data_IF_701145268433
#
_entry.id   IF_701145268433
#
_cell.length_a   1.000
_cell.length_b   1.000
_cell.length_c   1.000
_cell.angle_alpha   90.00
_cell.angle_beta   90.00
_cell.angle_gamma   90.00
#
_symmetry.space_group_name_H-M   'P 1'
#
loop_
_entity.id
_entity.type
_entity.pdbx_description
1 polymer ?
#
# COMPACT_ATOMS: atom_id res chain seq x y z
N UNK A 1 45.54 -38.63 22.38
CA UNK A 1 44.19 -37.79 23.43
C UNK A 1 45.15 -36.69 22.75
N UNK A 2 44.32 -35.72 22.67
CA UNK A 2 44.70 -33.94 21.69
C UNK A 2 45.11 -33.80 19.86
N UNK A 3 45.06 -34.63 19.39
CA UNK A 3 45.41 -34.76 18.14
C UNK A 3 44.12 -35.32 17.08
N UNK A 4 43.03 -35.23 17.41
CA UNK A 4 41.81 -35.22 16.31
C UNK A 4 40.81 -34.69 16.41
N UNK A 5 40.51 -32.88 16.64
CA UNK A 5 39.65 -32.56 16.96
C UNK A 5 39.87 -31.18 16.10
N UNK A 6 41.03 -30.99 15.48
CA UNK A 6 41.10 -29.60 14.97
C UNK A 6 40.59 -29.50 13.79
N UNK A 7 40.81 -30.86 12.41
CA UNK A 7 40.66 -30.84 11.30
C UNK A 7 39.20 -30.95 10.95
N UNK A 8 37.55 -31.06 11.85
CA UNK A 8 36.29 -31.04 11.83
C UNK A 8 35.63 -29.43 11.61
N UNK A 9 36.64 -28.83 12.57
CA UNK A 9 35.85 -27.13 12.21
C UNK A 9 36.57 -26.32 11.58
N UNK A 10 37.14 -26.91 10.28
CA UNK A 10 37.39 -25.83 9.35
C UNK A 10 36.88 -26.32 8.29
N UNK A 11 36.12 -26.98 8.29
CA UNK A 11 34.89 -27.68 6.89
C UNK A 11 33.51 -27.11 7.44
N UNK A 12 33.10 -26.25 8.07
CA UNK A 12 31.98 -25.70 8.35
C UNK A 12 31.52 -24.35 8.20
N UNK A 13 32.84 -23.64 8.00
CA UNK A 13 32.85 -22.48 7.86
C UNK A 13 33.34 -21.89 6.55
N UNK A 14 33.42 -23.00 5.54
CA UNK A 14 33.39 -22.61 4.01
C UNK A 14 32.22 -23.11 2.82
N UNK A 15 31.50 -23.33 3.63
CA UNK A 15 29.89 -23.72 2.72
C UNK A 15 28.65 -22.75 3.33
N UNK A 16 29.25 -21.55 4.31
CA UNK A 16 28.03 -20.73 4.48
C UNK A 16 28.65 -19.38 3.32
N UNK A 17 30.18 -19.63 2.56
CA UNK A 17 30.00 -18.61 1.67
C UNK A 17 29.96 -18.64 -0.38
N UNK A 18 29.26 -19.93 -0.45
CA UNK A 18 28.32 -19.83 -1.84
C UNK A 18 27.24 -19.78 -2.18
N UNK A 19 27.10 -18.94 -2.16
CA UNK A 19 26.01 -18.09 -3.41
C UNK A 19 25.81 -16.30 -3.56
N UNK A 20 27.09 -15.53 -3.14
CA UNK A 20 27.57 -14.70 -4.07
C UNK A 20 27.91 -14.83 -5.48
N UNK A 21 27.07 -15.40 -6.36
CA UNK A 21 27.57 -15.44 -7.85
C UNK A 21 27.61 -13.75 -7.91
N UNK A 22 28.69 -13.55 -8.24
CA UNK A 22 29.16 -12.39 -8.50
C UNK A 22 28.65 -11.49 -9.68
N UNK A 23 27.59 -10.53 -9.05
CA UNK A 23 27.49 -9.65 -10.29
C UNK A 23 27.99 -8.82 -10.73
N UNK A 24 29.36 -9.18 -10.94
CA UNK A 24 30.74 -7.85 -10.68
C UNK A 24 31.18 -7.48 -12.44
N UNK A 25 30.15 -7.87 -13.36
CA UNK A 25 30.13 -7.35 -14.77
C UNK A 25 29.17 -7.25 -15.08
N UNK A 26 27.89 -7.01 -14.44
CA UNK A 26 26.67 -6.14 -15.03
C UNK A 26 26.53 -4.97 -14.41
N UNK A 27 26.18 -3.59 -15.28
CA UNK A 27 25.79 -2.58 -14.96
C UNK A 27 24.45 -2.70 -14.30
N UNK A 28 24.86 -1.44 -13.09
CA UNK A 28 23.89 -1.76 -12.32
C UNK A 28 22.66 -0.89 -12.78
N UNK A 29 22.60 -0.58 -13.89
CA UNK A 29 21.46 -0.09 -14.97
C UNK A 29 20.65 -1.37 -15.42
N UNK A 30 21.29 -2.33 -15.81
CA UNK A 30 20.56 -3.23 -16.17
C UNK A 30 20.29 -3.96 -14.98
N UNK A 31 21.24 -4.59 -14.11
CA UNK A 31 20.41 -5.37 -12.76
C UNK A 31 19.30 -4.40 -12.16
N UNK A 32 18.62 -3.10 -12.08
CA UNK A 32 17.37 -2.50 -12.25
C UNK A 32 16.57 -2.71 -13.53
N UNK A 33 16.70 -3.22 -14.32
CA UNK A 33 15.89 -3.66 -15.68
C UNK A 33 15.36 -4.96 -15.13
N UNK A 34 16.35 -6.13 -14.89
CA UNK A 34 16.12 -7.81 -14.37
C UNK A 34 14.90 -7.34 -13.34
N UNK A 35 15.73 -6.19 -11.78
CA UNK A 35 14.94 -6.53 -11.12
C UNK A 35 13.40 -6.12 -11.13
N UNK A 36 13.33 -5.16 -11.89
CA UNK A 36 12.02 -4.47 -12.34
C UNK A 36 10.64 -5.34 -12.60
N UNK A 37 11.73 -6.41 -13.71
CA UNK A 37 10.60 -6.96 -14.65
C UNK A 37 10.25 -8.40 -13.68
N UNK A 38 11.25 -8.52 -13.07
CA UNK A 38 10.96 -10.11 -11.94
C UNK A 38 9.70 -9.38 -11.21
N UNK A 39 10.13 -8.54 -10.38
CA UNK A 39 8.80 -7.55 -9.68
C UNK A 39 7.67 -7.83 -10.69
N UNK A 40 7.53 -7.07 -11.61
CA UNK A 40 6.38 -7.42 -12.07
C UNK A 40 6.07 -8.75 -12.36
N UNK A 41 6.69 -10.12 -12.89
CA UNK A 41 6.12 -11.08 -12.81
C UNK A 41 5.49 -11.72 -11.15
N UNK A 42 5.94 -11.12 -10.62
CA UNK A 42 5.84 -11.48 -8.98
C UNK A 42 4.63 -11.18 -8.59
N UNK A 43 4.10 -9.77 -9.28
CA UNK A 43 3.15 -8.85 -9.10
C UNK A 43 1.83 -9.47 -9.45
N UNK A 44 2.24 -10.29 -10.75
CA UNK A 44 0.61 -10.53 -11.44
C UNK A 44 0.87 -12.41 -10.98
N UNK A 45 1.46 -12.74 -9.97
CA UNK A 45 2.07 -14.42 -9.97
C UNK A 45 0.36 -14.80 -9.28
N UNK A 46 -0.58 -13.80 -8.81
CA UNK A 46 -1.62 -14.23 -7.77
C UNK A 46 -1.29 -14.77 -6.49
N UNK A 47 0.10 -14.89 -6.11
CA UNK A 47 0.47 -15.19 -4.83
C UNK A 47 -0.19 -14.12 -4.05
N UNK A 48 -0.44 -14.50 -2.65
CA UNK A 48 -0.60 -13.60 -1.35
C UNK A 48 -0.24 -12.52 -1.44
N UNK A 49 -0.27 -11.17 -1.16
CA UNK A 49 0.26 -10.04 -1.22
C UNK A 49 1.68 -10.04 -0.23
N UNK A 50 1.62 -10.74 1.36
CA UNK A 50 2.74 -10.88 2.18
C UNK A 50 3.52 -11.79 1.28
N UNK A 51 3.37 -12.96 0.56
CA UNK A 51 4.67 -13.93 -0.17
C UNK A 51 4.88 -12.91 -1.45
N UNK A 52 4.27 -12.38 -2.22
CA UNK A 52 4.63 -11.63 -3.19
C UNK A 52 5.97 -10.40 -2.52
N UNK A 53 5.58 -9.28 -1.34
CA UNK A 53 6.80 -9.17 -0.62
C UNK A 53 7.79 -9.42 -0.41
N UNK A 54 8.14 -10.93 -0.02
CA UNK A 54 9.05 -11.54 0.43
C UNK A 54 9.69 -11.66 -0.90
N UNK A 55 8.94 -12.05 -1.96
CA UNK A 55 9.85 -12.58 -2.92
C UNK A 55 10.23 -11.90 -3.53
N UNK A 56 9.35 -10.28 -3.69
CA UNK A 56 10.23 -9.42 -4.51
C UNK A 56 11.26 -8.71 -3.35
N UNK A 57 11.24 -8.95 -1.73
CA UNK A 57 12.74 -8.24 -0.74
C UNK A 57 13.78 -8.87 -1.00
N UNK A 58 13.71 -10.53 -1.88
CA UNK A 58 14.65 -11.93 -1.53
C UNK A 58 15.45 -11.57 -2.81
N UNK A 59 14.49 -10.67 -3.97
CA UNK A 59 15.44 -10.11 -5.44
C UNK A 59 15.76 -8.61 -4.78
N UNK A 60 15.37 -7.89 -4.60
CA UNK A 60 16.21 -6.74 -4.56
C UNK A 60 17.12 -7.33 -3.55
N UNK A 61 16.89 -8.02 -2.12
CA UNK A 61 18.58 -8.09 -1.48
C UNK A 61 19.67 -8.56 -2.49
N UNK A 62 19.47 -10.11 -3.40
CA UNK A 62 20.43 -10.65 -4.52
C UNK A 62 20.83 -9.61 -5.18
N UNK A 63 19.86 -8.40 -6.01
CA UNK A 63 20.66 -7.39 -6.77
C UNK A 63 20.86 -5.96 -6.22
N UNK A 64 20.45 -5.81 -4.85
CA UNK A 64 20.60 -4.75 -4.68
C UNK A 64 21.23 -3.94 -2.70
N UNK A 65 21.32 -5.67 -2.16
CA UNK A 65 21.45 -5.06 -0.83
C UNK A 65 22.95 -4.52 -1.23
N UNK A 66 23.27 -3.48 0.00
CA UNK A 66 24.48 -2.30 -0.26
C UNK A 66 24.26 -1.11 1.33
N UNK A 67 25.21 -0.75 1.80
CA UNK A 67 24.71 0.33 2.72
C UNK A 67 24.76 1.24 1.56
N UNK A 68 24.14 2.46 2.09
CA UNK A 68 23.92 3.26 1.64
C UNK A 68 24.91 4.60 1.30
N UNK A 69 26.18 4.03 2.46
CA UNK A 69 26.91 4.84 2.36
C UNK A 69 28.33 5.06 1.39
N UNK A 70 27.96 3.17 0.82
CA UNK A 70 28.97 2.60 0.06
C UNK A 70 28.65 2.19 -1.23
N UNK A 71 27.26 3.42 -1.96
CA UNK A 71 26.80 3.17 -2.90
C UNK A 71 27.70 4.14 -3.95
N UNK A 72 28.31 4.09 -5.38
CA UNK A 72 28.38 5.01 -5.85
C UNK A 72 27.72 6.20 -6.35
N UNK A 73 28.52 7.48 -6.70
CA UNK A 73 27.73 8.53 -6.83
C UNK A 73 27.08 8.20 -8.72
N UNK A 74 27.83 7.26 -9.21
CA UNK A 74 27.07 7.10 -10.67
C UNK A 74 26.38 6.13 -10.53
N UNK A 75 25.59 5.24 -9.62
CA UNK A 75 24.56 4.56 -9.46
C UNK A 75 23.71 4.65 -8.61
N UNK A 76 23.80 5.89 -7.68
CA UNK A 76 22.97 6.28 -6.84
C UNK A 76 21.33 6.02 -7.01
N UNK A 77 21.16 6.84 -8.25
CA UNK A 77 20.03 6.76 -9.01
C UNK A 77 19.26 5.61 -9.32
N UNK A 78 19.99 4.27 -9.23
CA UNK A 78 19.27 3.12 -9.70
C UNK A 78 19.06 2.38 -8.41
N UNK A 79 19.77 2.33 -7.23
CA UNK A 79 19.93 2.07 -6.03
C UNK A 79 18.61 2.96 -5.34
N UNK A 80 18.53 4.17 -6.16
CA UNK A 80 16.95 4.68 -5.35
C UNK A 80 15.95 4.38 -5.90
N UNK A 81 15.85 3.64 -7.23
CA UNK A 81 14.70 3.31 -8.47
C UNK A 81 14.53 1.97 -7.82
N UNK A 82 15.65 1.29 -7.20
CA UNK A 82 15.32 -0.69 -6.76
C UNK A 82 14.30 -0.67 -5.37
N UNK A 83 15.13 0.64 -4.60
CA UNK A 83 14.78 0.54 -3.05
C UNK A 83 12.92 1.22 -3.39
N UNK A 84 12.22 2.08 -3.92
CA UNK A 84 11.40 2.42 -3.50
C UNK A 84 10.53 1.50 -4.27
N UNK A 85 10.86 0.83 -5.22
CA UNK A 85 10.26 -0.42 -6.25
C UNK A 85 9.60 -1.67 -5.28
N UNK A 86 10.90 -1.96 -4.42
CA UNK A 86 11.05 -2.87 -2.97
C UNK A 86 9.78 -2.50 -1.82
N UNK A 87 10.13 -1.13 -1.63
CA UNK A 87 9.03 -0.61 -0.65
C UNK A 87 7.62 -0.82 -1.12
N UNK A 88 7.85 -0.58 -2.59
CA UNK A 88 6.21 -0.33 -3.13
C UNK A 88 5.15 -2.12 -2.55
N UNK A 89 6.21 -2.55 -2.48
CA UNK A 89 5.37 -4.32 -2.99
C UNK A 89 5.86 -4.53 -0.96
N UNK A 90 6.64 -4.25 -0.71
CA UNK A 90 6.60 -4.43 1.00
C UNK A 90 6.45 -3.75 2.05
N UNK A 91 5.82 -2.26 1.86
CA UNK A 91 6.16 -1.21 2.83
C UNK A 91 6.81 -0.97 3.70
N UNK A 92 8.13 -2.16 4.00
CA UNK A 92 8.69 -2.42 4.94
C UNK A 92 9.80 -0.36 5.21
N UNK A 93 8.94 -0.35 6.43
CA UNK A 93 8.92 0.61 7.01
C UNK A 93 10.94 1.10 7.77
N UNK A 94 11.67 0.07 7.50
CA UNK A 94 12.67 -0.03 8.07
C UNK A 94 14.03 0.17 7.55
N UNK A 95 13.51 0.02 5.99
CA UNK A 95 14.15 1.16 4.55
C UNK A 95 14.06 2.13 4.50
N UNK A 96 13.56 2.96 5.11
CA UNK A 96 12.94 4.53 4.91
C UNK A 96 14.54 4.87 5.18
N UNK A 97 15.14 4.84 6.60
CA UNK A 97 16.34 5.46 6.38
C UNK A 97 17.32 5.10 5.44
N UNK A 98 17.23 4.30 4.53
CA UNK A 98 18.56 4.27 3.74
C UNK A 98 18.04 4.93 2.52
N UNK A 99 16.77 4.59 2.29
CA UNK A 99 16.04 5.37 1.10
C UNK A 99 16.11 7.13 0.79
N UNK A 100 16.04 7.52 2.63
CA UNK A 100 16.28 8.78 2.70
C UNK A 100 17.81 9.32 2.49
N UNK A 101 18.73 8.47 3.02
CA UNK A 101 20.33 8.63 2.51
C UNK A 101 20.70 8.65 1.32
N UNK A 102 20.05 7.64 0.25
CA UNK A 102 20.09 8.19 -1.21
C UNK A 102 19.89 8.97 -1.66
N UNK A 103 18.43 9.40 -1.05
CA UNK A 103 17.86 10.88 -1.89
C UNK A 103 18.60 11.93 -1.54
N UNK A 104 19.32 11.81 -0.34
CA UNK A 104 20.08 12.98 0.45
C UNK A 104 21.04 13.04 -0.81
N UNK A 105 22.19 12.31 -0.93
CA UNK A 105 23.09 12.18 -1.51
C UNK A 105 22.44 12.93 -3.05
N UNK A 106 21.32 11.96 -3.34
CA UNK A 106 21.25 12.95 -5.10
C UNK A 106 21.15 14.20 -5.11
N UNK A 107 20.63 14.91 -3.77
CA UNK A 107 20.02 16.07 -3.62
C UNK A 107 21.84 16.91 -3.43
N UNK A 108 22.61 16.60 -2.97
CA UNK A 108 24.11 17.16 -2.47
C UNK A 108 24.48 16.80 -3.47
N UNK A 109 24.40 16.26 -4.29
CA UNK A 109 25.22 16.02 -5.97
C UNK A 109 24.62 16.53 -7.06
N UNK A 110 23.36 17.02 -6.76
CA UNK A 110 23.05 17.99 -7.48
C UNK A 110 22.14 17.27 -9.19
N UNK A 111 21.90 15.55 -8.44
CA UNK A 111 21.32 14.69 -9.61
C UNK A 111 20.11 14.26 -8.91
N UNK A 112 19.60 14.75 -8.41
CA UNK A 112 17.93 14.19 -7.19
C UNK A 112 16.87 14.68 -9.19
N UNK A 113 16.43 14.12 -9.66
CA UNK A 113 15.24 14.52 -10.66
C UNK A 113 13.95 14.82 -9.51
N UNK A 114 13.14 15.51 -9.96
CA UNK A 114 11.68 15.78 -9.85
C UNK A 114 10.85 14.54 -9.37
N UNK A 115 11.02 13.61 -10.53
CA UNK A 115 10.13 12.42 -9.80
C UNK A 115 10.89 11.95 -8.61
N UNK A 116 12.20 11.84 -8.41
CA UNK A 116 12.71 11.04 -7.16
C UNK A 116 12.16 12.32 -5.89
N UNK A 117 11.79 13.09 -5.73
CA UNK A 117 11.66 14.15 -4.72
C UNK A 117 10.01 13.79 -4.77
N UNK A 118 8.94 13.47 -5.50
CA UNK A 118 7.77 12.82 -5.89
C UNK A 118 7.91 11.49 -5.11
N UNK A 119 8.71 10.32 -5.73
CA UNK A 119 8.86 8.97 -5.15
C UNK A 119 8.97 9.21 -3.69
N UNK A 120 10.01 9.96 -2.84
CA UNK A 120 10.05 10.10 -1.40
C UNK A 120 9.05 10.65 -0.53
N UNK A 121 8.31 11.85 -1.23
CA UNK A 121 7.22 11.76 -0.63
C UNK A 121 6.16 10.90 -0.84
N UNK A 122 5.41 10.07 -2.13
CA UNK A 122 4.80 9.39 -1.84
C UNK A 122 5.27 7.91 -0.65
N UNK A 123 6.30 7.75 -0.71
CA UNK A 123 7.08 6.64 0.27
C UNK A 123 5.90 7.29 1.72
N UNK A 124 6.96 8.46 2.31
CA UNK A 124 6.01 9.00 3.28
C UNK A 124 4.86 8.69 3.66
N UNK A 125 4.24 9.19 2.57
CA UNK A 125 2.03 8.84 2.64
C UNK A 125 2.01 7.47 2.88
N UNK A 126 2.63 6.32 2.13
CA UNK A 126 1.84 4.97 1.42
C UNK A 126 2.84 4.29 3.46
N UNK A 127 3.61 5.31 4.10
CA UNK A 127 4.35 4.51 5.34
C UNK A 127 3.48 5.15 6.51
N UNK A 128 2.57 5.87 5.99
CA UNK A 128 1.87 7.22 7.19
C UNK A 128 2.33 8.30 7.76
N UNK A 129 3.59 7.94 7.22
CA UNK A 129 4.82 9.22 8.19
C UNK A 129 4.69 10.73 7.62
N UNK A 130 3.13 10.95 8.02
CA UNK A 130 2.82 12.32 7.16
C UNK A 130 3.69 13.16 7.81
N UNK A 131 4.48 13.26 9.25
CA UNK A 131 4.95 14.51 9.58
C UNK A 131 6.63 14.69 8.98
N UNK A 132 6.92 13.38 8.40
CA UNK A 132 8.24 14.11 7.75
C UNK A 132 7.70 14.48 6.56
N UNK A 133 6.63 13.79 5.58
CA UNK A 133 6.03 14.66 4.82
C UNK A 133 5.84 15.80 4.62
N UNK A 134 5.43 16.20 5.68
CA UNK A 134 5.55 17.75 6.37
C UNK A 134 6.50 18.34 6.22
N UNK A 135 7.84 17.98 6.36
CA UNK A 135 9.15 18.75 6.77
C UNK A 135 9.77 18.73 5.49
N UNK A 136 9.23 17.03 4.60
CA UNK A 136 10.06 17.49 3.40
C UNK A 136 9.62 18.59 2.64
N UNK A 137 7.94 18.68 2.33
CA UNK A 137 7.42 19.83 1.68
C UNK A 137 7.64 20.90 2.11
N UNK A 138 8.07 21.20 3.46
CA UNK A 138 8.60 22.61 3.96
C UNK A 138 10.38 23.15 3.08
N UNK A 139 10.72 22.10 3.20
CA UNK A 139 12.24 22.05 2.72
C UNK A 139 12.70 22.43 0.97
N UNK A 140 11.47 21.40 0.64
CA UNK A 140 11.51 21.36 -1.08
C UNK A 140 10.56 22.00 -2.00
N UNK A 141 9.61 23.17 -1.10
CA UNK A 141 8.23 23.64 -1.63
C UNK A 141 8.64 24.38 -2.63
N UNK A 142 9.81 24.93 -3.76
CA UNK A 142 10.07 25.16 -4.66
C UNK A 142 10.26 24.40 -5.75
N UNK A 143 10.28 23.07 -5.52
CA UNK A 143 10.50 21.64 -6.46
C UNK A 143 8.77 21.65 -7.01
N UNK A 144 8.94 20.61 -8.03
CA UNK A 144 8.19 20.63 -8.97
C UNK A 144 6.80 19.48 -8.77
N UNK A 145 7.39 19.18 -7.59
CA UNK A 145 6.49 17.80 -6.57
C UNK A 145 5.89 18.45 -5.27
N UNK A 146 5.79 19.66 -5.47
CA UNK A 146 5.46 20.49 -4.43
C UNK A 146 3.76 19.95 -3.73
N UNK A 147 3.34 19.27 -2.62
CA UNK A 147 2.42 19.37 -2.29
C UNK A 147 2.31 20.34 -1.29
N UNK A 148 1.21 21.34 -0.85
CA UNK A 148 0.74 21.63 1.14
C UNK A 148 0.44 20.40 1.68
N UNK A 149 1.16 20.88 2.78
CA UNK A 149 1.47 20.57 4.31
C UNK A 149 -0.06 20.20 4.79
N UNK A 150 -0.09 18.74 5.61
CA UNK A 150 -1.22 17.78 6.13
C UNK A 150 -1.33 17.69 7.25
N UNK A 151 -2.48 18.67 7.97
CA UNK A 151 -2.65 18.81 9.56
C UNK A 151 -3.10 17.44 10.02
N UNK A 152 -2.31 16.66 10.85
CA UNK A 152 -2.43 15.50 11.47
C UNK A 152 -3.34 15.12 12.78
N UNK A 153 -4.49 14.98 13.61
CA UNK A 153 -4.71 14.45 14.51
C UNK A 153 -4.75 12.98 14.88
N UNK A 154 -4.29 12.29 16.07
CA UNK A 154 -4.68 10.99 16.22
C UNK A 154 -5.69 10.63 17.52
N UNK A 155 -6.85 10.43 16.91
CA UNK A 155 -7.68 10.11 18.37
C UNK A 155 -7.95 8.45 18.14
N UNK A 156 -7.51 8.03 18.10
CA UNK A 156 -7.41 6.34 18.02
C UNK A 156 -7.34 6.13 19.68
N UNK A 157 -7.98 5.11 19.68
CA UNK A 157 -8.07 4.45 21.29
C UNK A 157 -6.50 3.51 20.82
N UNK A 158 -5.80 3.22 22.45
CA UNK A 158 -4.70 2.55 22.50
C UNK A 158 -4.68 1.16 22.27
N UNK A 159 -6.29 0.71 22.30
CA UNK A 159 -6.86 -0.74 22.26
C UNK A 159 -7.63 -1.21 20.75
N UNK A 160 -7.61 -0.32 20.02
CA UNK A 160 -8.73 -0.27 18.64
C UNK A 160 -7.61 -1.55 17.79
N UNK A 161 -8.60 -2.25 17.51
CA UNK A 161 -7.69 -3.88 16.85
C UNK A 161 -7.75 -2.73 15.34
N UNK A 162 -8.62 -2.07 14.84
CA UNK A 162 -8.68 -1.66 13.35
C UNK A 162 -8.73 0.06 13.14
N UNK A 163 -8.28 0.78 12.60
CA UNK A 163 -7.87 2.22 12.67
C UNK A 163 -8.00 2.71 10.98
N UNK A 164 -8.58 4.22 10.59
CA UNK A 164 -8.41 4.43 9.65
C UNK A 164 -8.39 6.21 9.21
N UNK A 165 -7.31 6.66 8.39
CA UNK A 165 -7.05 8.04 8.42
C UNK A 165 -8.36 8.90 7.59
N UNK A 166 -9.11 9.38 8.03
CA UNK A 166 -10.30 10.13 7.75
C UNK A 166 -10.19 11.50 7.16
N UNK A 167 -10.36 11.85 5.80
CA UNK A 167 -10.11 13.32 5.36
C UNK A 167 -10.82 14.40 6.09
N UNK A 168 -10.82 15.56 6.49
CA UNK A 168 -11.19 17.09 7.04
C UNK A 168 -10.78 17.91 6.43
N UNK A 169 -11.80 19.00 6.71
CA UNK A 169 -11.49 20.12 5.86
C UNK A 169 -9.91 20.88 6.10
N UNK A 170 -9.57 22.08 5.57
CA UNK A 170 -8.40 22.65 5.66
C UNK A 170 -7.30 21.56 5.74
N UNK A 171 -7.13 20.56 4.62
CA UNK A 171 -6.40 19.69 4.25
C UNK A 171 -5.97 18.73 5.88
N UNK A 172 -6.56 18.10 6.52
CA UNK A 172 -6.44 17.58 7.54
C UNK A 172 -6.60 16.07 7.46
N UNK A 173 -6.10 15.51 8.36
CA UNK A 173 -6.21 13.89 8.20
C UNK A 173 -6.85 13.67 9.72
N UNK A 174 -7.63 12.75 10.22
CA UNK A 174 -7.69 12.08 11.57
C UNK A 174 -8.06 11.27 11.46
N UNK A 175 -6.92 10.00 12.36
CA UNK A 175 -7.13 8.60 12.72
C UNK A 175 -7.85 8.56 13.74
N UNK A 176 -9.20 7.71 13.17
CA UNK A 176 -10.37 7.29 14.09
C UNK A 176 -9.98 5.73 13.98
N UNK A 177 -10.88 4.94 15.06
CA UNK A 177 -10.88 3.99 15.37
C UNK A 177 -12.18 3.39 14.57
N UNK A 178 -11.62 2.02 14.00
CA UNK A 178 -12.60 1.55 12.87
C UNK A 178 -13.67 0.32 13.80
N UNK A 179 -15.11 0.82 14.15
CA UNK A 179 -15.77 -0.27 15.07
C UNK A 179 -16.34 -0.93 14.47
N UNK A 180 -16.52 -2.39 14.12
CA UNK A 180 -16.85 -3.25 13.34
C UNK A 180 -17.44 -4.41 14.86
N UNK A 181 -17.58 -4.04 15.97
CA UNK A 181 -17.75 -4.90 16.89
C UNK A 181 -19.51 -5.55 17.41
N UNK A 182 -19.87 -4.66 16.78
CA UNK A 182 -21.87 -4.89 16.68
C UNK A 182 -22.64 -4.94 15.00
N UNK A 183 -23.51 -5.54 15.27
CA UNK A 183 -24.09 -5.41 13.73
C UNK A 183 -23.48 -5.94 12.74
N UNK A 184 -24.10 -5.51 11.51
CA UNK A 184 -23.16 -6.42 10.40
C UNK A 184 -22.58 -4.94 9.83
N UNK A 185 -21.40 -4.59 9.20
CA UNK A 185 -20.59 -4.03 8.26
C UNK A 185 -19.89 -4.61 7.16
N UNK A 186 -19.85 -3.41 6.28
CA UNK A 186 -19.04 -4.39 4.88
C UNK A 186 -17.96 -2.74 4.83
N UNK A 187 -16.97 -3.55 4.65
CA UNK A 187 -15.50 -2.80 4.39
C UNK A 187 -15.41 -3.24 2.82
N UNK A 188 -15.29 -2.09 2.12
CA UNK A 188 -15.10 -2.21 0.72
C UNK A 188 -13.37 -1.41 0.77
N UNK A 189 -12.24 -2.06 0.06
CA UNK A 189 -11.13 -1.86 -0.14
C UNK A 189 -11.13 -1.68 -1.47
N UNK A 190 -10.49 -0.07 -2.06
CA UNK A 190 -10.68 -0.11 -3.21
C UNK A 190 -8.97 1.18 -3.51
N UNK A 191 -8.84 0.98 -4.69
CA UNK A 191 -7.75 2.01 -5.31
C UNK A 191 -9.34 2.84 -5.99
N UNK A 192 -8.83 4.23 -5.73
CA UNK A 192 -9.64 5.45 -6.20
C UNK A 192 -9.54 5.44 -8.14
N UNK A 193 -7.88 4.20 -8.50
CA UNK A 193 -8.15 4.36 -9.87
C UNK A 193 -8.58 3.39 -10.48
N UNK A 194 -9.39 2.83 -9.54
CA UNK A 194 -9.59 0.91 -10.28
C UNK A 194 -10.92 1.26 -10.73
N UNK A 195 -11.27 1.68 -12.21
CA UNK A 195 -12.29 1.45 -12.85
C UNK A 195 -13.26 0.46 -12.67
N UNK A 196 -13.10 -0.87 -11.77
CA UNK A 196 -13.87 -1.92 -11.59
C UNK A 196 -14.64 -1.14 -10.37
N UNK A 197 -13.60 -0.56 -9.31
CA UNK A 197 -14.16 -0.08 -8.08
C UNK A 197 -14.98 1.06 -7.85
N UNK A 198 -14.82 1.86 -8.77
CA UNK A 198 -15.37 3.41 -9.17
C UNK A 198 -17.14 2.44 -9.95
N UNK A 199 -17.13 1.46 -10.54
CA UNK A 199 -18.16 0.76 -10.86
C UNK A 199 -19.12 0.92 -10.35
N UNK A 200 -18.37 -0.27 -8.99
CA UNK A 200 -18.94 -0.58 -7.56
C UNK A 200 -19.33 0.23 -7.22
N UNK A 201 -18.62 1.00 -6.39
CA UNK A 201 -19.50 2.14 -5.61
C UNK A 201 -20.78 3.06 -6.10
N UNK A 202 -20.75 3.45 -7.63
CA UNK A 202 -21.62 4.07 -8.19
C UNK A 202 -22.96 2.61 -8.21
N UNK A 203 -22.69 1.71 -8.13
CA UNK A 203 -23.91 1.13 -8.01
C UNK A 203 -24.38 0.57 -7.09
N UNK A 204 -23.45 0.41 -5.75
CA UNK A 204 -24.26 0.72 -4.73
C UNK A 204 -24.75 1.76 -3.95
N UNK A 205 -23.96 3.26 -4.35
CA UNK A 205 -24.35 4.63 -3.71
C UNK A 205 -25.68 5.05 -4.77
N UNK A 206 -26.19 4.32 -5.82
CA UNK A 206 -27.77 4.58 -6.59
C UNK A 206 -28.45 3.81 -6.02
N UNK A 207 -28.17 2.35 -5.09
CA UNK A 207 -29.20 2.03 -4.86
C UNK A 207 -30.05 2.09 -3.71
N UNK A 208 -31.69 2.18 -4.00
CA UNK A 208 -32.02 3.19 -3.06
C UNK A 208 -32.35 2.31 -1.62
N UNK A 209 -32.51 1.04 -1.65
CA UNK A 209 -32.50 0.29 -0.70
C UNK A 209 -31.19 0.12 0.20
N UNK A 210 -29.74 0.43 -0.34
CA UNK A 210 -28.62 0.64 0.13
C UNK A 210 -28.44 1.80 0.70
N UNK A 211 -28.69 2.69 0.31
CA UNK A 211 -28.48 3.88 0.50
C UNK A 211 -28.61 4.50 1.80
N UNK A 212 -30.10 3.95 2.84
CA UNK A 212 -29.97 4.27 3.45
C UNK A 212 -28.85 3.82 5.09
N UNK A 213 -28.48 2.61 4.17
CA UNK A 213 -27.53 1.86 5.47
C UNK A 213 -25.97 2.27 4.84
N UNK A 214 -25.91 2.91 3.92
CA UNK A 214 -24.15 2.97 3.41
C UNK A 214 -23.26 4.21 4.58
N UNK A 215 -24.04 5.02 5.41
CA UNK A 215 -23.36 5.66 6.48
C UNK A 215 -22.77 5.09 7.48
N UNK A 216 -23.52 3.96 7.91
CA UNK A 216 -23.80 3.36 9.26
C UNK A 216 -22.65 2.20 9.16
N UNK A 217 -22.96 1.58 7.79
CA UNK A 217 -22.98 0.07 7.90
C UNK A 217 -21.56 -0.35 6.53
N UNK A 218 -21.15 0.91 6.26
CA UNK A 218 -20.24 0.53 4.95
C UNK A 218 -19.05 1.85 4.86
N UNK A 219 -17.85 1.23 4.94
CA UNK A 219 -16.69 2.20 4.77
C UNK A 219 -15.99 1.52 3.70
N UNK A 220 -15.45 2.56 2.94
CA UNK A 220 -14.58 2.53 1.98
C UNK A 220 -13.43 2.96 2.38
N UNK A 221 -12.28 1.70 2.03
CA UNK A 221 -11.21 1.71 2.66
C UNK A 221 -10.14 2.07 1.40
N UNK A 222 -8.96 3.01 1.20
CA UNK A 222 -8.20 2.97 0.28
C UNK A 222 -7.15 2.50 0.78
N UNK A 223 -6.02 1.45 -0.26
CA UNK A 223 -5.10 0.42 0.04
C UNK A 223 -4.00 1.37 0.31
N UNK A 224 -3.71 0.47 1.23
CA UNK A 224 -2.32 1.31 1.62
C UNK A 224 -1.18 0.93 0.42
N UNK A 225 -0.99 2.31 -0.12
CA UNK A 225 -0.14 2.06 -1.74
C UNK A 225 0.18 3.69 -1.72
N UNK A 226 0.81 3.72 -3.23
CA UNK A 226 1.89 4.83 -3.08
C UNK A 226 1.39 6.00 -4.07
N UNK A 227 0.10 6.06 -4.12
CA UNK A 227 -0.60 6.98 -5.05
C UNK A 227 -1.74 7.82 -4.04
N UNK A 228 -1.26 8.19 -3.04
CA UNK A 228 -1.97 9.18 -2.17
C UNK A 228 -1.74 10.68 -2.11
N UNK A 229 -2.92 11.61 -3.35
CA UNK A 229 -3.20 12.44 -3.58
C UNK A 229 -4.35 13.42 -2.95
N UNK A 230 -3.77 14.07 -2.08
CA UNK A 230 -4.94 14.86 -0.94
C UNK A 230 -6.05 15.39 -1.71
N UNK A 231 -5.79 16.03 -2.84
CA UNK A 231 -7.24 16.71 -3.15
C UNK A 231 -7.71 15.77 -4.34
N UNK A 232 -7.36 14.86 -4.77
CA UNK A 232 -7.99 13.81 -5.79
C UNK A 232 -8.90 12.72 -4.34
N UNK A 233 -8.42 12.85 -3.47
CA UNK A 233 -9.07 12.02 -2.38
C UNK A 233 -10.03 13.15 -1.76
N UNK A 234 -10.13 14.53 -1.60
CA UNK A 234 -10.94 15.17 -1.34
C UNK A 234 -12.11 15.50 -1.84
N UNK A 235 -11.63 15.35 -3.26
CA UNK A 235 -12.75 15.34 -4.42
C UNK A 235 -13.44 14.28 -4.51
N UNK A 236 -13.00 13.15 -4.39
CA UNK A 236 -13.66 11.80 -4.34
C UNK A 236 -14.78 12.01 -2.91
N UNK A 237 -14.21 12.10 -1.92
CA UNK A 237 -15.30 12.87 -0.83
C UNK A 237 -16.75 13.74 -1.33
N UNK A 238 -16.31 14.50 -2.21
CA UNK A 238 -17.08 15.63 -2.52
C UNK A 238 -18.15 14.97 -2.84
N UNK A 239 -17.63 14.00 -4.29
CA UNK A 239 -18.81 13.12 -5.38
C UNK A 239 -19.52 12.06 -4.42
N UNK A 240 -18.75 11.08 -3.75
CA UNK A 240 -19.44 10.37 -3.10
C UNK A 240 -19.59 10.26 -1.88
N UNK A 241 -20.81 11.51 -1.48
CA UNK A 241 -21.04 12.14 -0.34
C UNK A 241 -21.56 11.26 0.97
N UNK A 242 -22.02 9.55 0.48
CA UNK A 242 -22.60 8.95 1.25
C UNK A 242 -21.27 8.08 1.40
N UNK A 243 -20.31 7.81 0.87
CA UNK A 243 -19.43 6.62 0.91
C UNK A 243 -17.79 7.27 0.67
N UNK A 244 -17.39 8.37 1.31
CA UNK A 244 -16.48 9.04 1.67
C UNK A 244 -15.01 7.86 1.87
N UNK A 245 -13.51 7.95 1.31
CA UNK A 245 -13.00 7.51 1.72
C UNK A 245 -11.92 7.86 2.70
N UNK A 246 -11.77 6.13 3.80
CA UNK A 246 -11.15 6.33 4.66
C UNK A 246 -9.62 5.67 4.31
N UNK A 247 -8.17 6.23 4.55
CA UNK A 247 -6.98 5.80 4.21
C UNK A 247 -6.54 4.59 5.52
N UNK A 248 -6.54 3.06 4.60
CA UNK A 248 -6.25 2.72 5.11
C UNK A 248 -5.10 2.76 6.37
N UNK A 249 -4.77 2.68 7.76
CA UNK A 249 -3.45 3.06 8.42
C UNK A 249 -2.47 2.27 8.24
N UNK A 250 -2.82 0.64 8.41
CA UNK A 250 -1.69 -0.19 8.17
C UNK A 250 -2.16 -1.62 7.53
N UNK A 251 -1.33 -2.92 6.56
CA UNK A 251 -2.36 -3.93 6.23
C UNK A 251 -1.84 -4.79 7.22
N UNK A 252 -1.31 -4.59 8.74
CA UNK A 252 -1.49 -5.56 9.40
C UNK A 252 -2.18 -5.70 10.23
N UNK A 253 -3.49 -4.54 10.29
CA UNK A 253 -4.73 -4.53 11.12
C UNK A 253 -5.52 -5.24 10.69
N UNK A 254 -5.25 -6.03 9.69
CA UNK A 254 -6.18 -6.76 8.52
C UNK A 254 -5.89 -8.24 8.58
N UNK A 255 -5.84 -8.87 9.23
CA UNK A 255 -4.99 -10.17 8.85
C UNK A 255 -6.02 -10.88 8.18
N UNK A 256 -7.29 -11.03 8.10
CA UNK A 256 -7.98 -12.13 7.25
C UNK A 256 -8.15 -11.51 6.20
N UNK A 257 -7.15 -10.47 5.25
CA UNK A 257 -6.95 -9.68 4.22
C UNK A 257 -5.12 -10.43 3.61
N UNK A 258 -5.37 -11.79 2.94
CA UNK A 258 -4.16 -12.34 1.81
C UNK A 258 -3.66 -11.75 0.42
N UNK A 259 -5.05 -11.04 -0.06
CA UNK A 259 -5.03 -10.43 -0.93
C UNK A 259 -5.34 -9.03 -1.22
N UNK A 260 -4.25 -7.98 -0.78
CA UNK A 260 -4.87 -6.84 -1.17
C UNK A 260 -5.04 -6.38 -2.83
N UNK A 261 -6.53 -6.47 -3.02
CA UNK A 261 -6.39 -6.14 -4.39
C UNK A 261 -8.17 -5.03 -4.80
N UNK A 262 -8.44 -4.33 -5.84
CA UNK A 262 -9.38 -3.87 -5.60
C UNK A 262 -10.34 -4.05 -6.89
N UNK A 263 -11.95 -3.95 -6.98
CA UNK A 263 -12.53 -4.32 -5.57
C UNK A 263 -12.59 -4.84 -4.53
N UNK A 264 -12.19 -4.88 -3.24
CA UNK A 264 -12.26 -6.34 -2.16
C UNK A 264 -13.36 -5.93 -1.31
N UNK A 265 -14.43 -6.78 -1.05
CA UNK A 265 -15.37 -6.54 -0.26
C UNK A 265 -15.39 -7.50 1.03
N UNK A 266 -15.26 -7.09 2.09
CA UNK A 266 -15.03 -7.57 3.42
C UNK A 266 -16.40 -7.57 4.27
N UNK A 267 -17.05 -8.58 4.62
CA UNK A 267 -18.15 -8.53 5.19
C UNK A 267 -18.36 -9.25 6.93
N UNK A 268 -18.93 -7.81 7.60
CA UNK A 268 -18.26 -8.26 9.07
C UNK A 268 -19.91 -8.68 10.12
N UNK A 269 -19.86 -9.74 10.84
CA UNK A 269 -20.87 -9.58 12.12
C UNK A 269 -20.27 -9.50 13.36
N UNK A 270 -20.55 -8.69 14.12
CA UNK A 270 -20.18 -8.53 15.56
C UNK A 270 -18.65 -8.96 15.67
N UNK A 271 -17.98 -7.99 14.72
CA UNK A 271 -16.04 -7.86 14.69
C UNK A 271 -15.61 -9.46 14.04
N UNK A 272 -16.30 -10.02 13.52
CA UNK A 272 -16.30 -11.37 13.08
C UNK A 272 -16.52 -11.29 11.21
N UNK A 273 -15.42 -11.72 10.12
CA UNK A 273 -15.67 -12.09 9.04
C UNK A 273 -16.34 -13.32 8.92
N UNK A 274 -17.62 -12.79 7.89
CA UNK A 274 -18.52 -13.78 7.69
C UNK A 274 -18.06 -14.16 6.44
N UNK A 275 -17.81 -13.17 5.31
CA UNK A 275 -17.70 -13.58 3.88
C UNK A 275 -16.83 -12.28 3.42
N UNK A 276 -16.31 -13.00 2.39
CA UNK A 276 -16.18 -11.59 1.19
C UNK A 276 -15.66 -12.50 -0.08
N UNK A 277 -15.25 -11.41 -1.06
CA UNK A 277 -15.35 -11.28 -2.12
C UNK A 277 -14.44 -10.51 -3.21
N UNK A 278 -14.02 -10.17 -4.16
CA UNK A 278 -12.93 -9.67 -5.08
C UNK A 278 -13.92 -8.95 -6.39
N UNK A 279 -13.45 -8.17 -7.13
CA UNK A 279 -14.11 -7.50 -8.42
C UNK A 279 -15.13 -7.29 -8.54
N UNK A 280 -15.54 -7.07 -9.81
CA UNK A 280 -17.00 -6.08 -10.14
C UNK A 280 -17.20 -6.38 -11.88
N UNK A 281 -16.94 -7.81 -11.82
CA UNK A 281 -17.58 -7.81 -13.55
C UNK A 281 -18.76 -7.14 -14.13
N UNK A 282 -19.75 -7.33 -13.00
CA UNK A 282 -21.23 -7.12 -13.80
C UNK A 282 -21.97 -6.30 -12.61
N UNK A 283 -23.02 -5.33 -12.77
CA UNK A 283 -23.65 -5.28 -11.62
C UNK A 283 -24.69 -6.05 -11.05
N UNK A 284 -25.19 -7.64 -11.60
CA UNK A 284 -25.50 -8.32 -10.95
C UNK A 284 -25.23 -8.80 -9.37
N UNK A 285 -23.43 -8.53 -9.53
CA UNK A 285 -22.91 -8.53 -8.36
C UNK A 285 -23.14 -7.72 -6.79
N UNK A 286 -24.18 -7.04 -7.02
CA UNK A 286 -25.13 -6.43 -6.42
C UNK A 286 -25.49 -7.48 -5.56
N UNK A 287 -26.23 -8.39 -5.90
CA UNK A 287 -26.87 -9.36 -5.03
C UNK A 287 -26.32 -9.66 -3.89
N UNK A 288 -24.91 -9.85 -4.22
CA UNK A 288 -23.61 -10.46 -3.53
C UNK A 288 -23.35 -9.57 -1.65
N UNK A 289 -23.55 -7.83 -2.54
CA UNK A 289 -23.90 -6.76 -1.15
C UNK A 289 -24.85 -7.26 -0.24
N UNK A 290 -26.58 -7.09 -1.01
CA UNK A 290 -27.14 -7.53 -0.50
C UNK A 290 -27.44 -8.62 0.64
N UNK A 291 -26.86 -9.74 -0.09
CA UNK A 291 -26.61 -11.22 0.85
C UNK A 291 -25.38 -10.68 2.07
N UNK A 292 -24.56 -9.96 1.93
CA UNK A 292 -23.45 -9.83 2.85
C UNK A 292 -24.15 -8.82 4.00
N UNK A 293 -24.95 -7.79 3.65
CA UNK A 293 -25.48 -7.10 4.55
C UNK A 293 -27.19 -8.08 5.20
N UNK A 294 -27.17 -8.57 5.26
CA UNK A 294 -28.40 -9.82 5.15
C UNK A 294 -30.05 -9.47 4.98
N UNK A 295 -29.72 -8.27 3.55
CA UNK A 295 -31.38 -8.58 2.91
C UNK A 295 -31.33 -9.23 1.63
N UNK A 296 -32.82 -8.90 1.43
CA UNK A 296 -33.16 -9.69 0.45
C UNK A 296 -33.32 -8.80 -0.72
N UNK A 297 -32.09 -9.29 -2.29
CA UNK A 297 -32.07 -8.98 -3.47
C UNK A 297 -33.63 -9.37 -4.17
N UNK A 298 -33.84 -7.94 -4.56
CA UNK A 298 -35.05 -8.16 -5.73
C UNK A 298 -34.79 -8.23 -7.03
N UNK A 299 -34.79 -8.50 -7.82
CA UNK A 299 -34.73 -9.08 -8.82
C UNK A 299 -35.70 -7.70 -9.99
N UNK A 300 -36.59 -7.20 -9.44
CA UNK A 300 -37.55 -6.46 -10.24
C UNK A 300 -37.19 -5.62 -10.67
N UNK A 301 -36.11 -4.80 -10.77
CA UNK A 301 -35.36 -3.77 -11.40
C UNK A 301 -34.42 -4.01 -12.66
N UNK A 302 -34.07 -5.52 -12.81
CA UNK A 302 -33.03 -5.81 -13.84
C UNK A 302 -34.31 -5.74 -15.07
N UNK A 303 -35.00 -5.15 -15.39
CA UNK A 303 -35.60 -5.62 -16.45
C UNK A 303 -36.16 -4.00 -16.49
N UNK A 304 -35.30 -2.50 -17.10
CA UNK A 304 -35.02 -1.93 -17.48
C UNK A 304 -34.08 -1.13 -18.14
N UNK A 305 -33.84 -2.00 -18.87
CA UNK A 305 -32.86 -1.27 -20.61
C UNK A 305 -33.74 -1.41 -21.60
N UNK A 306 -34.09 -0.19 -22.09
CA UNK A 306 -34.64 0.92 -23.05
C UNK A 306 -33.65 1.26 -23.66
#
# INVERSE_FOLDING_TARGET
MEMLILTKIVAVLSVLLYCSLSYAGIPTSQRLQIFIAKTDAISISGKPTAERAKLVYAEYIKNFAADATAIRDDELAEFFEATQQMMFYTLDKSQLPSFERMFARLVDTDKATSEQYGKLLQMYYALREFEKANTFLRRYSQKPSSGEAIKISDLTSPLAPRTGWVLRDNRSLTRLDLDLNSGRHLVIIISPYCPFAIKALSAIESDSTLAPLLRRQVTVMVMQDFNFFYDKYAHWNQVHLLLPLVLTHSREEWPEVSHWVSPLFLFFRDGKLESKFSGWPSDEDLDKVYRGLGLTFSSAKAITKE
#
